data_IF_912133621878
#
_entry.id   IF_912133621878
#
_cell.length_a   1.000
_cell.length_b   1.000
_cell.length_c   1.000
_cell.angle_alpha   90.00
_cell.angle_beta   90.00
_cell.angle_gamma   90.00
#
_symmetry.space_group_name_H-M   'P 1'
#
loop_
_entity.id
_entity.type
_entity.pdbx_description
1 polymer ?
#
# COMPACT_ATOMS: atom_id res chain seq x y z
N UNK A 1 26.44 7.20 16.39
CA UNK A 1 24.78 6.89 15.85
C UNK A 1 24.92 5.94 15.16
N UNK A 2 24.02 5.42 14.82
CA UNK A 2 23.32 3.76 14.22
C UNK A 2 22.23 4.64 13.60
N UNK A 3 22.82 5.07 12.38
CA UNK A 3 21.63 5.29 11.31
C UNK A 3 20.82 3.31 10.60
N UNK A 4 19.84 3.39 11.11
CA UNK A 4 19.10 2.15 11.07
C UNK A 4 18.78 2.51 8.91
N UNK A 5 19.25 1.06 8.53
CA UNK A 5 18.96 1.03 7.10
C UNK A 5 17.57 1.30 6.41
N UNK A 6 17.37 2.10 5.63
CA UNK A 6 16.49 2.48 5.26
C UNK A 6 15.82 1.27 4.54
N UNK A 7 16.30 0.32 3.97
CA UNK A 7 15.40 -1.02 3.53
C UNK A 7 14.94 -1.77 4.49
N UNK A 8 15.55 -1.79 5.90
CA UNK A 8 15.72 -2.47 7.18
C UNK A 8 13.66 -2.67 7.10
N UNK A 9 12.95 -1.19 6.73
CA UNK A 9 11.93 -1.57 6.45
C UNK A 9 10.71 -1.88 5.19
N UNK A 10 11.66 -2.82 4.55
CA UNK A 10 10.74 -3.04 3.19
C UNK A 10 11.04 -4.67 3.28
N UNK A 11 10.24 -5.61 3.00
CA UNK A 11 10.37 -6.95 2.50
C UNK A 11 9.81 -7.09 1.23
N UNK A 12 10.04 -8.03 0.56
CA UNK A 12 9.16 -8.25 -0.06
C UNK A 12 9.32 -10.35 -0.64
N UNK A 13 8.61 -10.79 -0.85
CA UNK A 13 8.72 -12.05 -0.79
C UNK A 13 9.53 -12.42 -2.57
N UNK A 14 9.06 -13.79 -2.47
CA UNK A 14 9.57 -14.64 -3.92
C UNK A 14 8.94 -13.93 -4.75
N UNK A 15 9.09 -13.95 -6.32
CA UNK A 15 8.59 -14.14 -7.49
C UNK A 15 7.81 -12.71 -7.95
N UNK A 16 8.13 -11.73 -7.00
CA UNK A 16 7.00 -10.69 -7.35
C UNK A 16 7.54 -9.81 -8.88
N UNK A 17 6.35 -9.13 -8.86
CA UNK A 17 6.66 -8.03 -10.19
C UNK A 17 6.42 -7.03 -9.57
N UNK A 18 7.62 -5.73 -9.65
CA UNK A 18 7.15 -4.44 -9.46
C UNK A 18 7.84 -3.26 -10.26
N UNK A 19 6.43 -2.82 -10.66
CA UNK A 19 6.64 -1.92 -12.11
C UNK A 19 7.73 -0.57 -11.77
N UNK A 20 7.95 0.19 -12.77
CA UNK A 20 8.52 1.11 -12.55
C UNK A 20 7.72 2.54 -11.87
N UNK A 21 8.67 3.23 -11.33
CA UNK A 21 7.79 4.62 -10.69
C UNK A 21 7.19 4.21 -9.60
N UNK A 22 7.26 2.92 -9.38
CA UNK A 22 6.83 2.64 -8.10
C UNK A 22 7.25 3.79 -6.63
N UNK A 23 6.33 4.22 -5.76
CA UNK A 23 7.18 4.81 -4.73
C UNK A 23 6.76 3.97 -3.09
N UNK A 24 7.82 3.87 -2.12
CA UNK A 24 7.71 2.89 -1.13
C UNK A 24 8.26 3.82 0.10
N UNK A 25 6.98 4.37 0.16
CA UNK A 25 7.40 5.28 1.78
C UNK A 25 7.93 4.28 2.91
N UNK A 26 9.31 4.13 3.09
CA UNK A 26 9.43 3.42 4.29
C UNK A 26 9.94 3.96 5.92
N UNK A 27 9.18 5.03 5.88
CA UNK A 27 8.85 5.64 7.18
C UNK A 27 8.27 4.15 8.43
N UNK A 28 7.55 3.80 7.84
CA UNK A 28 6.49 2.38 8.36
C UNK A 28 6.96 1.45 7.72
N UNK A 29 6.64 0.33 8.08
CA UNK A 29 7.07 -1.23 7.32
C UNK A 29 6.20 -1.56 6.20
N UNK A 30 6.65 -2.00 5.00
CA UNK A 30 6.00 -2.37 4.06
C UNK A 30 6.42 -3.86 3.73
N UNK A 31 5.22 -5.03 4.06
CA UNK A 31 5.71 -6.70 3.98
C UNK A 31 5.05 -6.85 2.87
N UNK A 32 5.55 -7.03 1.82
CA UNK A 32 4.50 -7.71 0.59
C UNK A 32 5.35 -9.10 0.25
N UNK A 33 4.10 -10.23 0.18
CA UNK A 33 4.22 -11.78 0.01
C UNK A 33 4.88 -11.74 -1.17
N UNK A 34 4.69 -13.18 -1.34
CA UNK A 34 4.90 -13.69 -2.66
C UNK A 34 4.64 -13.96 -3.95
N UNK A 35 4.62 -13.80 -5.06
CA UNK A 35 4.07 -13.55 -5.98
C UNK A 35 2.73 -12.16 -6.22
N UNK A 36 3.23 -11.28 -5.99
CA UNK A 36 2.43 -10.16 -5.93
C UNK A 36 3.23 -9.56 -6.89
N UNK A 37 2.13 -9.11 -7.63
CA UNK A 37 2.14 -7.74 -9.02
C UNK A 37 1.66 -6.58 -8.39
N UNK A 38 2.49 -5.56 -8.46
CA UNK A 38 2.58 -4.40 -8.11
C UNK A 38 2.49 -3.48 -9.38
N UNK A 39 1.64 -3.13 -9.98
CA UNK A 39 1.92 -2.48 -11.55
C UNK A 39 2.31 -0.86 -10.98
N UNK A 40 3.01 -0.61 -12.66
CA UNK A 40 3.52 0.88 -12.69
C UNK A 40 2.99 2.02 -11.41
N UNK A 41 3.78 3.08 -11.23
CA UNK A 41 3.51 4.22 -10.80
C UNK A 41 2.42 3.99 -9.10
N UNK A 42 2.44 2.63 -8.50
CA UNK A 42 2.15 2.73 -7.50
C UNK A 42 2.45 3.31 -6.42
N UNK A 43 1.94 3.74 -5.49
CA UNK A 43 2.39 4.62 -4.12
C UNK A 43 1.84 3.86 -3.16
N UNK A 44 2.59 3.41 -1.97
CA UNK A 44 2.48 2.77 -0.91
C UNK A 44 2.72 3.53 0.44
N UNK A 45 1.77 4.19 1.15
CA UNK A 45 2.34 5.39 1.87
C UNK A 45 2.16 5.02 3.22
N UNK A 46 3.01 4.86 3.90
CA UNK A 46 2.83 5.17 5.16
C UNK A 46 2.99 5.70 6.70
N UNK A 47 2.59 7.21 6.02
CA UNK A 47 2.64 7.90 7.28
C UNK A 47 2.17 9.71 6.47
N UNK A 48 1.57 10.08 7.52
CA UNK A 48 1.05 11.57 7.13
C UNK A 48 1.77 12.57 7.85
N UNK A 49 2.20 13.46 7.03
CA UNK A 49 3.44 14.68 7.48
C UNK A 49 2.63 15.65 7.04
N UNK A 50 1.84 16.74 8.28
CA UNK A 50 1.28 17.94 7.95
C UNK A 50 2.23 19.03 7.65
N UNK A 51 3.95 18.90 7.63
CA UNK A 51 4.61 19.97 6.92
C UNK A 51 4.69 21.25 7.28
N UNK A 52 4.46 22.55 6.93
CA UNK A 52 4.24 23.09 7.15
C UNK A 52 3.47 24.42 7.43
N UNK A 53 2.06 23.62 7.27
CA UNK A 53 0.53 23.79 6.81
C UNK A 53 0.14 24.31 7.86
N UNK A 54 -0.68 25.45 8.41
CA UNK A 54 -1.12 25.50 9.78
C UNK A 54 -2.46 24.24 10.01
N UNK A 55 -2.83 24.49 9.03
CA UNK A 55 -4.83 23.96 8.75
C UNK A 55 -4.37 22.49 8.96
N UNK A 56 -3.64 21.92 8.02
CA UNK A 56 -3.26 20.69 8.77
C UNK A 56 -2.61 19.71 9.90
N UNK A 57 -1.89 20.89 10.50
CA UNK A 57 -1.27 20.62 11.94
C UNK A 57 -2.51 20.69 13.00
N UNK A 58 -3.67 21.20 13.16
CA UNK A 58 -4.81 21.22 13.34
C UNK A 58 -5.59 20.06 12.92
N UNK A 59 -5.93 19.93 11.67
CA UNK A 59 -6.71 18.76 11.06
C UNK A 59 -6.63 17.43 11.20
N UNK A 60 -4.85 17.21 10.63
CA UNK A 60 -4.71 16.14 10.62
C UNK A 60 -4.44 15.48 11.94
N UNK A 61 -4.18 14.38 12.11
CA UNK A 61 -3.61 13.53 12.99
C UNK A 61 -2.44 12.98 12.38
N UNK A 62 -1.17 13.30 12.85
CA UNK A 62 -0.10 12.88 12.28
C UNK A 62 0.09 11.10 12.98
N UNK A 63 0.46 10.24 11.88
CA UNK A 63 0.71 8.74 12.19
C UNK A 63 1.36 7.86 11.41
N UNK A 64 1.48 6.73 11.73
CA UNK A 64 2.47 6.09 11.03
C UNK A 64 2.05 4.63 10.95
N UNK A 65 2.03 4.08 9.85
CA UNK A 65 1.52 2.46 10.00
C UNK A 65 2.12 1.71 8.90
N UNK A 66 2.14 0.58 9.48
CA UNK A 66 2.64 -0.44 8.31
C UNK A 66 1.35 -0.61 6.94
N UNK A 67 1.74 -1.50 5.95
CA UNK A 67 0.96 -1.92 5.29
C UNK A 67 1.53 -3.22 5.14
N UNK A 68 0.66 -4.19 4.51
CA UNK A 68 0.99 -5.59 4.26
C UNK A 68 -0.16 -5.83 3.17
N UNK A 69 1.09 -6.62 1.95
CA UNK A 69 0.01 -6.86 0.86
C UNK A 69 0.31 -8.61 0.57
N UNK A 70 -1.00 -9.24 0.93
CA UNK A 70 -0.48 -10.95 0.80
C UNK A 70 -0.25 -11.59 -0.02
N UNK A 71 0.20 -12.28 -0.24
CA UNK A 71 0.41 -13.70 -1.62
C UNK A 71 -0.75 -12.99 -2.55
N UNK A 72 -0.13 -13.44 -3.84
CA UNK A 72 -0.92 -13.35 -5.38
C UNK A 72 -1.45 -12.30 -5.23
N UNK A 73 -1.34 -11.26 -4.49
CA UNK A 73 -2.46 -9.85 -5.09
C UNK A 73 -1.42 -9.24 -5.96
N UNK A 74 -2.89 -8.48 -6.54
CA UNK A 74 -2.51 -7.66 -8.20
C UNK A 74 -2.96 -6.16 -7.78
N UNK A 75 -2.05 -5.33 -7.89
CA UNK A 75 -1.94 -3.90 -7.28
C UNK A 75 -1.97 -3.17 -9.03
N UNK A 76 -3.04 -2.75 -9.07
CA UNK A 76 -3.32 -2.15 -10.96
C UNK A 76 -2.40 -0.77 -10.70
N UNK A 77 -2.32 -0.14 -11.74
CA UNK A 77 -1.18 1.15 -12.04
C UNK A 77 -2.20 2.31 -11.28
N UNK A 78 -0.85 3.23 -10.80
CA UNK A 78 -1.63 4.04 -10.21
C UNK A 78 -2.40 4.10 -8.91
N UNK A 79 -2.42 2.92 -8.07
CA UNK A 79 -3.14 2.53 -7.07
C UNK A 79 -2.21 2.91 -5.89
N UNK A 80 -3.25 3.76 -4.42
CA UNK A 80 -2.35 3.98 -3.57
C UNK A 80 -2.87 3.44 -2.55
N UNK A 81 -1.30 3.33 -1.99
CA UNK A 81 -2.50 2.39 -0.68
C UNK A 81 -1.82 3.41 0.51
N UNK A 82 -2.47 3.14 1.28
CA UNK A 82 -2.53 4.26 2.62
C UNK A 82 -1.94 3.49 4.08
N UNK A 83 -1.30 4.29 4.94
CA UNK A 83 -1.06 3.91 6.11
C UNK A 83 -2.10 3.02 6.93
N UNK A 84 -1.82 1.46 7.57
CA UNK A 84 -2.43 0.55 8.09
C UNK A 84 -3.34 -0.31 7.22
N UNK A 85 -2.70 -0.39 6.31
CA UNK A 85 -3.98 -1.02 5.34
C UNK A 85 -2.96 -2.63 4.99
N UNK A 86 -4.42 -3.52 5.33
CA UNK A 86 -3.82 -5.28 4.44
C UNK A 86 -4.60 -5.15 3.84
N UNK A 87 -3.84 -5.93 2.37
CA UNK A 87 -4.36 -6.59 1.66
C UNK A 87 -4.78 -7.86 1.31
N UNK A 88 -5.59 -8.77 1.08
CA UNK A 88 -5.77 -10.26 1.52
C UNK A 88 -5.02 -10.61 0.21
N UNK A 89 -4.86 -12.07 0.61
CA UNK A 89 -4.33 -12.92 -0.82
C UNK A 89 -5.57 -12.88 -2.01
N UNK A 90 -4.38 -12.99 -2.83
CA UNK A 90 -5.35 -13.15 -4.20
C UNK A 90 -6.52 -12.08 -4.56
N UNK A 91 -6.17 -10.87 -4.23
CA UNK A 91 -7.23 -9.90 -4.02
C UNK A 91 -6.52 -8.67 -5.37
N UNK A 92 -7.61 -8.53 -6.44
CA UNK A 92 -7.34 -7.99 -7.39
C UNK A 92 -7.47 -5.83 -6.72
N UNK A 93 -6.65 -5.29 -7.27
CA UNK A 93 -6.98 -3.79 -7.12
C UNK A 93 -6.91 -3.42 -8.24
N UNK A 94 -7.94 -2.66 -8.61
CA UNK A 94 -8.23 -2.15 -9.79
C UNK A 94 -7.20 -0.86 -10.07
N UNK A 95 -6.88 -0.72 -11.03
CA UNK A 95 -5.93 1.03 -11.65
C UNK A 95 -6.66 1.74 -10.74
N UNK A 96 -5.77 2.79 -10.38
CA UNK A 96 -6.30 4.53 -9.76
C UNK A 96 -7.23 4.25 -8.65
N UNK A 97 -6.98 2.86 -7.56
CA UNK A 97 -7.57 2.76 -6.69
C UNK A 97 -6.73 3.73 -5.88
N UNK A 98 -7.70 4.12 -4.84
CA UNK A 98 -7.09 4.85 -3.11
C UNK A 98 -7.98 3.64 -2.27
N UNK A 99 -6.63 3.50 -1.91
CA UNK A 99 -6.93 1.90 -0.24
C UNK A 99 -6.74 2.47 1.07
N UNK A 100 -7.59 3.04 1.24
CA UNK A 100 -7.61 3.59 2.55
C UNK A 100 -8.06 2.75 3.55
N UNK A 101 -8.36 1.54 3.44
CA UNK A 101 -9.02 0.54 4.58
C UNK A 101 -8.77 -0.70 4.14
N UNK A 102 -8.49 -1.83 5.34
CA UNK A 102 -8.00 -3.43 4.72
C UNK A 102 -9.51 -3.72 3.50
N UNK A 103 -8.60 -4.88 2.74
CA UNK A 103 -9.49 -5.54 2.06
C UNK A 103 -9.51 -6.88 1.85
N UNK A 104 -10.14 -7.22 2.15
CA UNK A 104 -10.40 -9.19 2.22
C UNK A 104 -9.49 -9.44 0.90
N UNK A 105 -9.55 -11.32 1.16
CA UNK A 105 -8.47 -11.89 0.26
C UNK A 105 -9.57 -12.64 -0.82
N UNK A 106 -9.16 -12.74 -2.08
CA UNK A 106 -9.91 -13.16 -2.80
C UNK A 106 -10.84 -12.37 -3.44
N UNK A 107 -11.28 -11.45 -3.76
CA UNK A 107 -12.17 -10.76 -4.02
C UNK A 107 -11.31 -9.65 -5.16
N UNK A 108 -12.62 -9.04 -5.38
CA UNK A 108 -12.03 -7.80 -6.74
C UNK A 108 -12.52 -6.64 -5.93
N UNK A 109 -11.70 -5.49 -5.88
CA UNK A 109 -12.05 -4.38 -5.39
C UNK A 109 -11.31 -2.91 -5.95
N UNK A 110 -11.76 -2.19 -6.22
CA UNK A 110 -11.73 -0.93 -7.04
C UNK A 110 -12.58 0.86 -6.34
N UNK A 111 -11.87 1.25 -7.30
CA UNK A 111 -12.61 2.89 -6.45
C UNK A 111 -12.07 3.30 -5.64
N UNK A 112 -12.44 5.49 -5.68
CA UNK A 112 -11.81 6.12 -4.61
C UNK A 112 -13.18 6.28 -3.82
N UNK A 113 -12.95 6.04 -2.94
CA UNK A 113 -12.31 5.06 -2.14
C UNK A 113 -12.69 3.42 -2.22
N UNK A 114 -11.08 2.61 -1.92
CA UNK A 114 -11.59 1.19 -3.10
C UNK A 114 -12.64 1.06 -2.24
N UNK A 115 -13.55 -0.10 -2.71
CA UNK A 115 -14.10 -1.10 -2.19
C UNK A 115 -14.64 -2.21 -3.23
N UNK A 116 -14.90 -3.17 -2.61
CA UNK A 116 -15.31 -4.86 -2.88
C UNK A 116 -16.05 -4.96 -3.57
N UNK A 117 -16.14 -5.37 -5.17
CA UNK A 117 -16.91 -5.04 -5.86
C UNK A 117 -17.32 -6.66 -6.23
N UNK A 118 -16.74 -7.56 -6.32
CA UNK A 118 -16.72 -8.33 -6.72
C UNK A 118 -15.78 -10.18 -5.82
N UNK A 119 -16.72 -10.99 -6.15
CA UNK A 119 -15.59 -12.75 -5.14
C UNK A 119 -15.07 -13.10 -6.52
N UNK A 120 -13.64 -13.37 -6.11
CA UNK A 120 -13.06 -13.85 -7.25
C UNK A 120 -13.01 -15.79 -7.24
N UNK A 121 -13.96 -16.04 -6.27
CA UNK A 121 -14.19 -17.51 -5.68
C UNK A 121 -14.89 -18.12 -7.12
#
# INVERSE_FOLDING_TARGET
DQAVPIYSNLKIGDDCYVGRDCIFDLMGKINIGNKVTISHRAVLNTHTNAGKSPVAHNALTKSIGNIKINDGAYLGSNVTVLESVVIGRNTIIGARSLVNKGIPGDVTAFGVPCKVREDNK
#
